data_IF_781347800080
#
_entry.id   IF_781347800080
#
_cell.length_a   1.000
_cell.length_b   1.000
_cell.length_c   1.000
_cell.angle_alpha   90.00
_cell.angle_beta   90.00
_cell.angle_gamma   90.00
#
_symmetry.space_group_name_H-M   'P 1'
#
loop_
_entity.id
_entity.type
_entity.pdbx_description
1 polymer ?
#
# COMPACT_ATOMS: atom_id res chain seq x y z
N UNK A 1 8.15 29.44 12.57
CA UNK A 1 8.74 29.13 11.34
C UNK A 1 8.16 28.17 10.99
N UNK A 2 8.15 28.60 9.39
CA UNK A 2 6.93 28.21 7.78
C UNK A 2 7.42 26.58 7.90
N UNK A 3 6.68 26.12 8.45
CA UNK A 3 6.93 24.27 8.11
C UNK A 3 6.51 23.83 6.89
N UNK A 4 7.42 23.18 6.20
CA UNK A 4 7.20 23.04 5.02
C UNK A 4 5.49 21.75 4.83
N UNK A 5 5.20 21.73 3.47
CA UNK A 5 3.75 21.18 3.43
C UNK A 5 4.18 19.54 3.84
N UNK A 6 5.44 19.09 3.17
CA UNK A 6 6.09 17.95 3.46
C UNK A 6 5.96 17.68 4.88
N UNK A 7 6.92 18.43 5.95
CA UNK A 7 7.02 18.00 7.58
C UNK A 7 5.64 18.21 7.73
N UNK A 8 4.59 19.19 7.55
CA UNK A 8 2.81 18.79 7.93
C UNK A 8 2.18 17.58 7.73
N UNK A 9 3.20 17.36 6.80
CA UNK A 9 1.89 15.83 6.25
C UNK A 9 2.65 14.68 7.23
N UNK A 10 4.17 14.88 7.38
CA UNK A 10 4.68 14.29 7.86
C UNK A 10 4.15 14.14 9.56
N UNK A 11 4.19 15.37 10.27
CA UNK A 11 3.74 15.11 11.73
C UNK A 11 2.39 15.06 12.07
N UNK A 12 1.46 14.90 11.03
CA UNK A 12 -0.46 14.96 10.69
C UNK A 12 -0.57 13.40 10.75
N UNK A 13 0.35 12.70 9.74
CA UNK A 13 0.31 11.52 9.47
C UNK A 13 0.66 10.86 10.03
N UNK A 14 2.37 10.68 10.59
CA UNK A 14 3.11 9.79 11.89
C UNK A 14 3.83 10.02 12.72
N UNK A 15 2.99 11.19 13.48
CA UNK A 15 3.81 12.47 14.53
C UNK A 15 2.47 12.36 15.54
N UNK A 16 1.00 12.63 14.87
CA UNK A 16 -0.03 13.36 15.73
C UNK A 16 -0.32 12.13 16.71
N UNK A 17 -0.35 11.20 16.72
CA UNK A 17 -0.99 9.65 18.07
C UNK A 17 -1.80 9.31 17.60
N UNK A 18 -2.66 9.56 16.53
CA UNK A 18 -4.19 9.21 15.85
C UNK A 18 -3.63 7.21 15.12
N UNK A 19 -3.49 6.25 15.90
CA UNK A 19 -3.46 5.21 14.86
C UNK A 19 -4.24 5.50 13.77
N UNK A 20 -5.56 6.20 13.42
CA UNK A 20 -6.14 6.79 12.52
C UNK A 20 -5.92 6.76 11.21
N UNK A 21 -4.52 8.04 11.48
CA UNK A 21 -4.02 9.14 10.70
C UNK A 21 -2.86 7.99 10.47
N UNK A 22 -2.05 6.91 11.23
CA UNK A 22 -0.82 6.43 10.80
C UNK A 22 -1.35 5.18 9.89
N UNK A 23 -2.60 5.13 10.20
CA UNK A 23 -3.18 3.65 9.17
C UNK A 23 -3.39 4.91 7.40
N UNK A 24 -4.01 5.56 7.45
CA UNK A 24 -4.20 6.61 6.08
C UNK A 24 -3.00 6.66 5.54
N UNK A 25 -2.09 6.89 6.02
CA UNK A 25 -0.70 7.66 5.75
C UNK A 25 -0.12 5.92 5.26
N UNK A 26 -0.31 5.26 5.81
CA UNK A 26 0.66 4.05 5.01
C UNK A 26 0.23 3.62 4.30
N UNK A 27 -1.12 3.27 3.87
CA UNK A 27 -2.39 3.32 3.01
C UNK A 27 -1.82 3.92 2.05
N UNK A 28 -1.90 5.14 1.75
CA UNK A 28 -1.94 6.14 1.10
C UNK A 28 -0.50 6.38 0.48
N UNK A 29 0.81 5.65 0.78
CA UNK A 29 2.29 5.36 0.60
C UNK A 29 2.28 4.47 -0.04
N UNK A 30 1.75 3.38 0.53
CA UNK A 30 1.81 1.87 -0.53
C UNK A 30 1.02 2.05 -1.93
N UNK A 31 0.03 2.83 -2.03
CA UNK A 31 -0.82 3.04 -2.92
C UNK A 31 0.11 3.76 -4.05
N UNK A 32 0.51 5.29 -3.31
CA UNK A 32 1.19 5.58 -4.38
C UNK A 32 2.64 5.55 -4.71
N UNK A 33 3.43 4.89 -3.79
CA UNK A 33 4.58 3.71 -4.34
C UNK A 33 4.79 3.11 -5.47
N UNK A 34 3.66 1.64 -5.17
CA UNK A 34 3.06 0.84 -6.13
C UNK A 34 2.45 1.26 -7.78
N UNK A 35 1.72 2.53 -7.36
CA UNK A 35 1.44 3.44 -8.59
C UNK A 35 2.46 3.37 -9.54
N UNK A 36 3.36 4.22 -8.82
CA UNK A 36 4.55 5.03 -9.34
C UNK A 36 5.27 3.74 -10.10
N UNK A 37 5.58 2.54 -9.33
CA UNK A 37 6.23 1.77 -9.98
C UNK A 37 5.82 0.59 -11.03
N UNK A 38 4.37 0.96 -11.08
CA UNK A 38 3.29 0.55 -12.03
C UNK A 38 4.00 1.29 -12.84
N UNK A 39 3.36 2.67 -13.20
CA UNK A 39 3.60 3.04 -14.35
C UNK A 39 5.24 3.13 -14.86
N UNK A 40 6.28 2.98 -14.14
CA UNK A 40 7.66 2.79 -14.36
C UNK A 40 7.83 1.46 -15.07
N UNK A 41 7.16 0.09 -14.33
CA UNK A 41 7.40 -0.92 -15.03
C UNK A 41 6.64 -1.46 -16.43
N UNK A 42 4.99 -0.73 -16.00
CA UNK A 42 4.55 -0.70 -17.74
C UNK A 42 5.08 0.07 -18.73
N UNK A 43 6.06 1.16 -18.42
CA UNK A 43 6.51 1.89 -19.45
C UNK A 43 7.88 0.96 -19.93
N UNK A 44 8.77 0.00 -20.08
CA UNK A 44 9.20 -0.81 -19.71
C UNK A 44 8.91 -2.20 -20.64
N UNK A 45 7.62 -2.21 -20.65
CA UNK A 45 6.98 -3.52 -21.29
C UNK A 45 6.65 -3.99 -20.62
N UNK A 46 6.32 -4.21 -19.21
CA UNK A 46 6.10 -4.95 -18.13
C UNK A 46 4.78 -5.15 -17.46
N UNK A 47 3.55 -4.32 -18.69
CA UNK A 47 2.27 -4.49 -18.43
C UNK A 47 1.99 -5.39 -17.22
N UNK A 48 1.44 -4.83 -16.07
CA UNK A 48 0.26 -5.83 -15.10
C UNK A 48 1.68 -6.33 -14.05
N UNK A 49 3.25 -6.52 -14.02
CA UNK A 49 3.89 -7.11 -13.47
C UNK A 49 4.09 -6.85 -11.77
N UNK A 50 3.75 -5.56 -11.79
CA UNK A 50 3.28 -5.15 -9.94
C UNK A 50 2.13 -5.55 -9.24
N UNK A 51 0.81 -5.65 -10.09
CA UNK A 51 -0.16 -5.93 -9.79
C UNK A 51 -0.05 -7.56 -9.39
N UNK A 52 0.70 -8.50 -10.11
CA UNK A 52 0.68 -10.01 -10.36
C UNK A 52 1.64 -9.95 -8.98
N UNK A 53 2.98 -9.21 -9.09
CA UNK A 53 3.92 -9.55 -7.60
C UNK A 53 2.91 -9.15 -6.11
N UNK A 54 1.96 -8.36 -6.31
CA UNK A 54 1.14 -8.06 -5.04
C UNK A 54 0.38 -9.12 -5.02
N UNK A 55 -0.17 -9.65 -5.59
CA UNK A 55 -1.24 -10.88 -5.76
C UNK A 55 -0.39 -12.09 -5.26
N UNK A 56 0.32 -12.39 -5.76
CA UNK A 56 1.93 -13.65 -5.03
C UNK A 56 1.62 -13.53 -3.83
N UNK A 57 2.71 -12.47 -3.34
CA UNK A 57 3.16 -12.08 -2.48
C UNK A 57 2.62 -11.83 -1.15
N UNK A 58 1.37 -10.51 -1.45
CA UNK A 58 0.84 -10.00 -0.14
C UNK A 58 -0.76 -10.40 -0.09
N UNK A 59 -1.44 -10.96 -0.85
CA UNK A 59 -2.72 -10.78 -0.99
C UNK A 59 -3.03 -12.13 -0.16
N UNK A 60 -4.16 -12.10 0.19
CA UNK A 60 -4.47 -13.44 1.40
C UNK A 60 -5.02 -14.61 -0.14
N UNK A 61 -3.73 -16.04 1.03
CA UNK A 61 -4.05 -17.05 0.12
C UNK A 61 -5.00 -17.69 -0.52
N UNK A 62 -5.32 -18.15 -1.73
CA UNK A 62 -7.04 -18.91 -2.11
C UNK A 62 -6.91 -20.39 -1.28
N UNK A 63 -5.57 -20.60 -1.06
CA UNK A 63 -5.04 -21.72 -0.30
C UNK A 63 -4.68 -21.51 0.85
N UNK A 64 -5.71 -22.46 1.66
CA UNK A 64 -5.55 -22.08 3.27
C UNK A 64 -4.33 -23.23 3.54
N UNK A 65 -3.81 -23.88 2.77
CA UNK A 65 -2.52 -24.73 2.97
C UNK A 65 -1.26 -23.98 3.08
N UNK A 66 -1.17 -22.90 2.40
CA UNK A 66 -0.36 -21.88 1.87
C UNK A 66 -0.18 -21.06 3.42
N UNK A 67 -0.88 -20.24 4.35
CA UNK A 67 -0.91 -19.50 5.45
C UNK A 67 0.06 -19.88 6.14
N UNK A 68 0.83 -21.21 6.67
CA UNK A 68 2.00 -21.28 7.69
C UNK A 68 3.26 -20.75 7.22
N UNK A 69 2.77 -20.72 5.82
CA UNK A 69 4.35 -19.89 5.34
C UNK A 69 4.05 -18.43 4.77
N UNK A 70 2.96 -17.71 4.38
CA UNK A 70 2.07 -16.46 3.80
C UNK A 70 1.79 -15.93 5.66
N UNK A 71 2.16 -16.52 6.50
CA UNK A 71 1.22 -15.97 7.50
C UNK A 71 1.04 -14.24 7.77
N UNK A 72 1.98 -13.97 7.14
CA UNK A 72 1.71 -12.07 7.35
C UNK A 72 1.15 -11.61 6.47
N UNK A 73 0.47 -12.10 5.34
CA UNK A 73 -0.29 -12.13 4.48
C UNK A 73 -2.02 -11.85 5.31
N UNK A 74 -1.85 -12.27 6.26
CA UNK A 74 -3.25 -12.19 7.51
C UNK A 74 -2.92 -10.43 7.71
N UNK A 75 -1.88 -9.65 8.11
CA UNK A 75 -1.64 -8.16 7.56
C UNK A 75 -1.37 -7.78 6.61
N UNK A 76 -0.35 -7.81 6.03
CA UNK A 76 -0.31 -7.30 4.54
C UNK A 76 -1.52 -7.03 3.78
N UNK A 77 -2.41 -7.96 3.45
CA UNK A 77 -3.23 -7.58 2.61
C UNK A 77 -4.14 -6.75 2.32
N UNK A 78 -4.55 -6.10 3.78
CA UNK A 78 -5.16 -4.81 3.89
C UNK A 78 -4.65 -3.54 3.42
N UNK A 79 -3.42 -3.47 2.74
CA UNK A 79 -2.40 -2.09 2.97
C UNK A 79 -2.64 -1.84 0.94
N UNK A 80 -3.21 -3.02 0.37
CA UNK A 80 -2.92 -3.16 -1.03
C UNK A 80 -4.15 -2.76 -1.78
N UNK A 81 -4.76 -1.27 -2.31
CA UNK A 81 -5.99 -1.46 -2.94
C UNK A 81 -5.76 -0.95 -4.02
N UNK A 82 -6.92 -2.33 -5.09
CA UNK A 82 -7.11 -2.07 -6.72
C UNK A 82 -7.74 -0.68 -6.60
N UNK A 83 -7.01 0.35 -6.97
CA UNK A 83 -7.73 1.39 -7.83
C UNK A 83 -8.16 2.69 -6.40
N UNK A 84 -7.99 3.71 -7.46
CA UNK A 84 -8.50 5.14 -6.84
C UNK A 84 -9.29 5.20 -5.95
N UNK A 85 -10.90 5.02 -6.08
CA UNK A 85 -11.94 4.21 -5.16
C UNK A 85 -11.72 3.65 -4.01
N UNK A 86 -11.02 2.42 -4.24
CA UNK A 86 -10.66 1.31 -3.45
C UNK A 86 -9.70 1.76 -2.28
N UNK A 87 -8.95 3.15 -2.47
CA UNK A 87 -8.16 3.39 -1.43
C UNK A 87 -9.07 4.44 -0.84
N UNK A 88 -9.99 5.47 -1.33
CA UNK A 88 -10.19 6.42 -0.94
C UNK A 88 -11.81 6.27 0.15
N UNK A 89 -12.34 5.18 -0.27
CA UNK A 89 -12.89 4.27 0.66
C UNK A 89 -13.23 3.62 1.82
N UNK A 90 -11.79 3.47 1.65
CA UNK A 90 -11.57 1.89 2.82
C UNK A 90 -11.18 2.92 3.99
#
# INVERSE_FOLDING_TARGET
>A
MNRGIVDDLRLKFFKSGSPAMLYIGINIFIFLVGGVIGVVITLSGNRGWVAMQIQEYFAFPGDLSSLPIKFYTLLTYQFFHAGFFHVLFN
#
